data_IF_761669056344
#
_entry.id   IF_761669056344
#
_cell.length_a   1.000
_cell.length_b   1.000
_cell.length_c   1.000
_cell.angle_alpha   90.00
_cell.angle_beta   90.00
_cell.angle_gamma   90.00
#
_symmetry.space_group_name_H-M   'P 1'
#
loop_
_entity.id
_entity.type
_entity.pdbx_description
1 polymer ?
#
# COMPACT_ATOMS: atom_id res chain seq x y z
N UNK A 1 16.69 -1.17 -21.20
CA UNK A 1 16.27 -0.77 -20.93
C UNK A 1 15.92 -0.72 -19.54
N UNK A 2 16.53 -0.36 -18.74
CA UNK A 2 16.18 -0.54 -17.42
C UNK A 2 14.64 0.31 -16.45
N UNK A 3 14.14 0.97 -16.88
CA UNK A 3 12.70 1.30 -17.26
C UNK A 3 11.48 0.17 -17.50
N UNK A 4 12.23 0.02 -18.48
CA UNK A 4 11.14 -0.81 -19.18
C UNK A 4 10.82 -2.41 -18.57
N UNK A 5 12.12 -2.79 -17.90
CA UNK A 5 11.76 -3.56 -16.96
C UNK A 5 11.52 -3.78 -15.50
N UNK A 6 11.19 -2.79 -15.25
CA UNK A 6 10.86 -1.85 -13.80
C UNK A 6 9.15 -2.02 -13.76
N UNK A 7 8.97 -1.51 -15.18
CA UNK A 7 7.56 -1.27 -14.97
C UNK A 7 6.74 -2.47 -15.35
N UNK A 8 7.46 -3.79 -16.30
CA UNK A 8 6.69 -4.84 -16.08
C UNK A 8 6.62 -5.77 -14.73
N UNK A 9 8.06 -5.20 -13.69
CA UNK A 9 7.55 -5.93 -13.00
C UNK A 9 6.64 -5.42 -11.40
N UNK A 10 6.65 -4.02 -11.87
CA UNK A 10 5.61 -3.50 -11.22
C UNK A 10 4.34 -3.73 -11.25
N UNK A 11 3.68 -4.00 -12.65
CA UNK A 11 2.77 -4.07 -13.32
C UNK A 11 2.20 -5.77 -12.87
N UNK A 12 3.60 -6.87 -13.24
CA UNK A 12 3.05 -8.39 -12.30
C UNK A 12 2.70 -8.19 -10.68
N UNK A 13 3.58 -7.36 -10.10
CA UNK A 13 2.92 -7.23 -8.52
C UNK A 13 1.96 -6.48 -8.39
N UNK A 14 1.17 -5.81 -9.07
CA UNK A 14 -0.34 -5.00 -8.91
C UNK A 14 -0.61 -6.54 -9.80
N UNK A 15 -0.58 -6.89 -10.42
CA UNK A 15 -1.67 -8.04 -10.97
C UNK A 15 -1.89 -9.04 -9.73
N UNK A 16 -0.78 -9.62 -8.88
CA UNK A 16 -0.59 -10.17 -7.90
C UNK A 16 -1.48 -9.70 -6.59
N UNK A 17 -2.15 -8.11 -7.02
CA UNK A 17 -2.45 -7.77 -5.95
C UNK A 17 -1.96 -7.16 -4.55
N UNK A 18 -0.83 -6.64 -4.96
CA UNK A 18 0.25 -6.15 -4.28
C UNK A 18 -0.35 -4.51 -4.32
N UNK A 19 -0.25 -4.15 -2.84
CA UNK A 19 -0.88 -3.00 -2.57
C UNK A 19 -0.45 -1.83 -2.82
N UNK A 20 -0.80 -0.64 -3.89
CA UNK A 20 -0.12 0.73 -3.84
C UNK A 20 -0.30 1.76 -3.35
N UNK A 21 -1.27 1.55 -2.40
CA UNK A 21 -1.58 2.83 -1.02
C UNK A 21 -0.66 2.16 0.52
N UNK A 22 -0.21 1.23 0.28
CA UNK A 22 0.50 1.24 2.23
C UNK A 22 1.65 2.26 2.01
N UNK A 23 1.62 2.99 3.08
CA UNK A 23 2.57 3.92 3.57
C UNK A 23 4.04 2.71 4.31
N UNK A 24 5.44 2.99 3.78
CA UNK A 24 6.15 2.74 4.71
C UNK A 24 6.93 3.41 5.69
N UNK A 25 7.98 3.23 6.38
CA UNK A 25 8.27 3.73 7.56
C UNK A 25 7.87 5.29 7.73
N UNK A 26 8.60 5.61 6.54
CA UNK A 26 8.57 7.27 6.03
C UNK A 26 7.34 7.99 5.65
N UNK A 27 6.93 7.52 5.80
CA UNK A 27 4.91 7.36 5.29
C UNK A 27 4.75 7.88 4.02
N UNK A 28 5.56 7.12 3.48
CA UNK A 28 5.17 7.56 1.36
C UNK A 28 4.77 6.31 1.19
N UNK A 29 3.66 6.51 0.09
CA UNK A 29 3.38 5.73 -1.05
C UNK A 29 4.41 5.27 -2.02
N UNK A 30 4.25 3.74 -2.66
CA UNK A 30 5.13 3.46 -3.66
C UNK A 30 5.27 4.27 -4.90
N UNK A 31 4.53 5.42 -5.00
CA UNK A 31 4.43 6.25 -6.17
C UNK A 31 5.66 7.25 -5.89
N UNK A 32 5.52 7.86 -4.87
CA UNK A 32 6.50 8.60 -4.09
C UNK A 32 8.16 8.09 -3.73
N UNK A 33 8.25 6.79 -3.69
CA UNK A 33 9.31 6.42 -4.23
C UNK A 33 9.87 5.85 -5.72
N UNK A 34 9.02 6.07 -5.96
CA UNK A 34 9.62 6.15 -7.87
C UNK A 34 10.08 7.14 -8.61
N UNK A 35 11.27 6.91 -8.67
CA UNK A 35 12.33 8.08 -9.38
C UNK A 35 12.28 8.31 -10.58
N UNK A 36 11.55 7.42 -11.78
CA UNK A 36 11.12 7.52 -12.70
C UNK A 36 9.83 8.18 -13.30
N UNK A 37 9.41 9.23 -13.38
CA UNK A 37 8.47 10.01 -13.75
C UNK A 37 6.71 8.69 -14.20
N UNK A 38 7.20 7.86 -15.41
CA UNK A 38 6.78 6.89 -15.98
C UNK A 38 5.65 5.90 -15.14
N UNK A 39 6.98 5.58 -13.75
CA UNK A 39 6.70 4.58 -13.02
C UNK A 39 5.61 5.12 -11.76
N UNK A 40 6.07 6.33 -11.55
CA UNK A 40 4.79 7.19 -10.75
C UNK A 40 3.60 7.75 -10.83
N UNK A 41 3.24 7.84 -12.24
CA UNK A 41 2.24 7.54 -13.07
C UNK A 41 1.61 6.41 -13.53
N UNK A 42 2.02 4.91 -13.42
CA UNK A 42 1.66 3.87 -13.53
C UNK A 42 1.25 3.63 -11.98
N UNK A 43 2.00 3.21 -11.28
CA UNK A 43 1.54 3.46 -9.55
C UNK A 43 0.29 4.12 -9.44
N UNK A 44 0.17 5.93 -9.98
CA UNK A 44 -0.95 6.56 -9.45
C UNK A 44 -2.59 5.82 -10.27
N UNK A 45 -2.14 6.03 -11.20
CA UNK A 45 -3.26 5.06 -12.01
C UNK A 45 -3.61 4.17 -11.74
N UNK A 46 -3.13 3.03 -11.07
CA UNK A 46 -3.26 1.99 -9.89
C UNK A 46 -3.28 1.88 -8.70
N UNK A 47 -3.42 3.07 -8.36
CA UNK A 47 -3.85 3.23 -6.88
C UNK A 47 -5.32 3.39 -6.64
N UNK A 48 -5.71 2.10 -6.00
CA UNK A 48 -6.98 1.23 -5.70
C UNK A 48 -7.06 1.23 -4.10
N UNK A 49 -7.36 1.97 -3.63
CA UNK A 49 -7.37 1.60 -2.19
C UNK A 49 -8.28 0.57 -1.53
N UNK A 50 -8.16 -0.31 -1.47
CA UNK A 50 -8.25 -1.61 -1.28
C UNK A 50 -9.34 -1.21 -0.02
N UNK A 51 -10.37 -1.41 0.74
CA UNK A 51 -11.31 -1.48 1.50
C UNK A 51 -10.52 -1.82 2.50
N UNK A 52 -9.74 -3.41 2.57
CA UNK A 52 -8.99 -3.31 4.28
C UNK A 52 -8.23 -2.51 4.42
N UNK A 53 -7.04 -1.68 3.64
CA UNK A 53 -6.33 -0.63 3.69
C UNK A 53 -7.30 0.66 4.08
N UNK A 54 -8.48 0.69 3.65
CA UNK A 54 -9.39 1.86 4.27
C UNK A 54 -9.91 1.81 5.15
N UNK A 55 -10.54 0.72 6.24
CA UNK A 55 -10.60 0.05 7.46
C UNK A 55 -9.28 0.33 8.19
N UNK A 56 -8.14 0.06 7.87
CA UNK A 56 -6.83 0.17 8.43
C UNK A 56 -6.52 1.43 8.83
N UNK A 57 -6.61 2.47 7.63
CA UNK A 57 -6.56 3.54 7.92
C UNK A 57 -7.30 4.74 8.88
N UNK A 58 -8.90 4.28 8.85
CA UNK A 58 -9.71 4.81 9.49
C UNK A 58 -9.06 4.52 11.20
N UNK A 59 -9.01 3.23 11.64
CA UNK A 59 -8.58 2.34 12.85
C UNK A 59 -7.39 3.04 13.21
N UNK A 60 -6.35 3.12 12.74
CA UNK A 60 -4.98 3.77 12.91
C UNK A 60 -5.42 5.85 13.23
N UNK A 61 -5.81 5.96 12.40
CA UNK A 61 -6.49 7.64 12.59
C UNK A 61 -7.14 8.13 13.97
N UNK A 62 -8.12 7.48 14.04
CA UNK A 62 -9.28 7.26 14.57
C UNK A 62 -8.88 6.92 16.39
N UNK A 63 -7.65 5.92 16.37
CA UNK A 63 -6.89 5.38 17.43
C UNK A 63 -7.90 4.74 17.72
N UNK A 64 -9.05 3.81 16.93
CA UNK A 64 -9.91 2.62 17.31
C UNK A 64 -9.55 1.29 17.88
N UNK A 65 -9.66 1.09 18.97
CA UNK A 65 -9.40 -0.47 19.65
C UNK A 65 -10.25 -1.14 18.98
N UNK A 66 -9.34 -2.32 18.59
CA UNK A 66 -9.86 -3.26 17.69
C UNK A 66 -9.21 -4.90 18.20
N UNK A 67 -8.45 -4.67 19.08
CA UNK A 67 -7.94 -6.17 19.34
C UNK A 67 -9.12 -7.37 20.01
N UNK A 68 -9.81 -6.50 20.74
CA UNK A 68 -10.81 -8.17 20.79
C UNK A 68 -11.69 -7.96 19.80
N UNK A 69 -11.69 -7.84 18.82
CA UNK A 69 -13.14 -7.73 17.69
C UNK A 69 -12.53 -8.62 16.59
N UNK A 70 -11.04 -8.00 16.17
CA UNK A 70 -10.53 -8.75 14.77
C UNK A 70 -9.74 -9.91 15.28
N UNK A 71 -9.59 -10.92 14.01
CA UNK A 71 -8.60 -12.27 14.32
C UNK A 71 -6.91 -11.63 14.05
N UNK A 72 -6.50 -12.30 14.25
CA UNK A 72 -4.81 -12.03 14.49
C UNK A 72 -4.40 -11.90 13.22
N UNK A 73 -4.44 -12.51 12.05
CA UNK A 73 -4.50 -12.09 10.80
C UNK A 73 -4.46 -10.58 10.25
N UNK A 74 -5.58 -10.53 10.68
CA UNK A 74 -6.04 -8.66 10.46
C UNK A 74 -5.30 -7.91 11.62
N UNK A 75 -5.30 -8.09 13.16
CA UNK A 75 -4.22 -7.25 13.85
C UNK A 75 -3.17 -7.13 13.17
N UNK A 76 -2.39 -8.28 12.63
CA UNK A 76 -1.04 -7.93 12.22
C UNK A 76 -0.65 -7.04 10.79
N UNK A 77 -2.04 -7.12 9.89
CA UNK A 77 -2.22 -6.69 8.78
C UNK A 77 -2.16 -4.77 9.25
N UNK A 78 -3.27 -4.69 10.75
CA UNK A 78 -3.06 -3.53 10.75
C UNK A 78 -1.31 -2.93 11.19
N UNK A 79 -1.04 -3.70 12.10
CA UNK A 79 0.16 -2.86 12.72
C UNK A 79 0.95 -3.30 11.23
N UNK A 80 1.25 -3.67 10.70
CA UNK A 80 1.98 -3.31 9.28
C UNK A 80 1.73 -2.26 8.91
N UNK A 81 0.70 -1.38 8.92
CA UNK A 81 0.34 -0.03 8.55
C UNK A 81 0.80 1.15 9.61
N UNK A 82 1.04 0.80 10.76
CA UNK A 82 1.09 2.22 11.77
C UNK A 82 2.15 2.93 11.68
N UNK A 83 3.02 2.97 10.40
CA UNK A 83 4.47 3.80 10.55
C UNK A 83 3.84 5.17 10.11
#
# INVERSE_FOLDING_TARGET
>A
NDTDLTQSIIELLIASGTHTDCLDDQRRLPEQCAKHTKIRQLLHSKRSMSLKCQCTHLIISQEIQYESYLSETLKKFILLHQF
#
